data_IF_031062886425
#
_entry.id   IF_031062886425
#
_cell.length_a   1.000
_cell.length_b   1.000
_cell.length_c   1.000
_cell.angle_alpha   90.00
_cell.angle_beta   90.00
_cell.angle_gamma   90.00
#
_symmetry.space_group_name_H-M   'P 1'
#
loop_
_entity.id
_entity.type
_entity.pdbx_description
1 polymer ?
#
# COMPACT_ATOMS: atom_id res chain seq x y z
N UNK A 1 55.28 -3.72 40.24
CA UNK A 1 54.79 -3.10 38.96
C UNK A 1 53.38 -3.66 38.68
N UNK A 2 52.27 -2.55 38.60
CA UNK A 2 51.03 -2.92 38.58
C UNK A 2 50.51 -1.71 37.17
N UNK A 3 50.10 -2.24 36.31
CA UNK A 3 49.72 -1.82 35.34
C UNK A 3 48.77 -2.40 34.71
N UNK A 4 47.46 -2.17 34.60
CA UNK A 4 46.20 -2.08 34.05
C UNK A 4 45.67 -1.54 33.72
N UNK A 5 44.36 -0.96 32.84
CA UNK A 5 44.07 -1.92 32.12
C UNK A 5 44.32 -0.89 30.65
N UNK A 6 43.63 -1.49 29.54
CA UNK A 6 42.49 -0.56 28.40
C UNK A 6 42.35 -2.01 27.14
N UNK A 7 40.96 -1.62 27.82
CA UNK A 7 39.52 -1.93 26.66
C UNK A 7 39.61 -1.61 25.38
N UNK A 8 39.73 -1.87 24.82
CA UNK A 8 39.18 -1.84 23.45
C UNK A 8 37.73 -1.77 22.81
N UNK A 9 37.11 -0.57 23.04
CA UNK A 9 35.92 -0.95 23.01
C UNK A 9 35.40 -0.03 21.78
N UNK A 10 35.17 -1.03 20.63
CA UNK A 10 34.95 -0.79 18.86
C UNK A 10 33.41 -0.32 19.44
N UNK A 11 33.47 1.83 19.12
CA UNK A 11 32.55 2.01 19.39
C UNK A 11 31.60 2.04 17.61
N UNK A 12 30.85 1.82 17.58
CA UNK A 12 29.35 2.00 16.80
C UNK A 12 28.74 3.14 17.05
N UNK A 13 29.82 3.78 15.87
CA UNK A 13 28.78 5.31 15.42
C UNK A 13 28.06 5.07 15.09
N UNK A 14 26.96 6.00 15.17
CA UNK A 14 25.59 6.18 14.75
C UNK A 14 25.60 6.78 13.27
N UNK A 15 25.38 6.18 11.96
CA UNK A 15 25.36 6.98 11.27
C UNK A 15 23.77 8.17 11.01
N UNK A 16 23.77 9.41 11.60
CA UNK A 16 22.73 10.63 11.55
C UNK A 16 22.54 10.62 10.20
N UNK A 17 21.14 10.10 9.82
CA UNK A 17 20.45 9.87 8.60
C UNK A 17 19.74 11.37 8.67
N UNK A 18 20.16 12.25 8.41
CA UNK A 18 19.47 14.02 8.48
C UNK A 18 18.13 13.98 7.15
N UNK A 19 17.34 14.36 8.10
CA UNK A 19 15.77 14.34 7.16
C UNK A 19 16.03 15.95 6.39
N UNK A 20 16.53 15.93 5.33
CA UNK A 20 16.50 16.70 4.49
C UNK A 20 15.14 16.97 3.96
N UNK A 21 15.25 19.04 4.71
CA UNK A 21 13.63 19.49 4.46
C UNK A 21 13.63 20.08 3.20
N UNK A 22 12.62 19.77 2.28
CA UNK A 22 12.23 20.51 0.78
C UNK A 22 11.86 21.73 0.93
N UNK A 23 12.25 22.50 0.26
CA UNK A 23 11.67 23.85 0.28
C UNK A 23 10.77 23.95 -1.35
N UNK A 24 9.92 24.34 -2.00
CA UNK A 24 9.08 25.39 -2.89
C UNK A 24 9.45 26.70 -2.95
N UNK A 25 10.22 27.40 -3.87
CA UNK A 25 10.34 28.22 -3.92
C UNK A 25 9.72 29.31 -5.26
N UNK A 26 8.91 30.43 -5.30
CA UNK A 26 8.21 31.20 -6.32
C UNK A 26 9.23 32.06 -6.66
N UNK A 27 9.61 32.66 -7.48
CA UNK A 27 10.36 33.57 -7.89
C UNK A 27 9.66 34.63 -8.60
N UNK A 28 9.71 35.66 -8.66
CA UNK A 28 9.43 37.39 -8.96
C UNK A 28 8.58 37.22 -10.78
N UNK A 29 8.89 35.74 -11.25
CA UNK A 29 8.56 36.02 -12.51
C UNK A 29 7.32 34.25 -12.75
N UNK A 30 6.91 34.13 -11.64
CA UNK A 30 6.02 32.81 -10.84
C UNK A 30 7.03 31.62 -11.15
N UNK A 31 8.02 31.03 -11.76
CA UNK A 31 8.55 29.94 -12.31
C UNK A 31 8.90 29.25 -10.58
N UNK A 32 8.44 27.88 -10.25
CA UNK A 32 8.66 27.36 -9.37
C UNK A 32 9.63 26.61 -9.62
N UNK A 33 10.91 26.56 -8.29
CA UNK A 33 11.83 25.76 -7.97
C UNK A 33 11.96 25.09 -6.81
N UNK A 34 12.14 23.75 -6.89
CA UNK A 34 12.50 22.69 -5.80
C UNK A 34 13.64 22.94 -5.28
N UNK A 35 14.09 22.68 -4.35
CA UNK A 35 15.27 22.96 -3.28
C UNK A 35 15.43 22.21 -2.10
N UNK A 36 16.67 22.18 -1.75
CA UNK A 36 16.77 21.30 -0.23
C UNK A 36 17.80 22.86 0.67
N UNK A 37 17.82 24.19 0.06
CA UNK A 37 17.53 25.00 0.81
C UNK A 37 17.01 25.56 0.52
N UNK A 38 17.11 27.46 1.32
CA UNK A 38 15.94 28.68 1.73
C UNK A 38 16.69 29.50 0.09
N UNK A 39 16.08 29.34 -0.89
CA UNK A 39 16.69 30.31 -2.09
C UNK A 39 16.46 31.68 -1.98
N UNK A 40 15.15 32.00 -1.81
CA UNK A 40 14.70 32.88 -1.52
C UNK A 40 13.14 33.00 -0.34
N UNK A 41 13.08 34.57 -0.11
CA UNK A 41 12.26 35.18 0.54
C UNK A 41 10.59 34.01 0.78
N UNK A 42 10.62 33.64 -0.80
CA UNK A 42 9.17 33.15 -1.09
C UNK A 42 9.18 31.70 -1.10
N UNK A 43 10.29 30.77 -0.51
CA UNK A 43 10.27 30.07 -0.15
C UNK A 43 9.35 29.01 0.67
N UNK A 44 8.34 28.03 0.27
CA UNK A 44 7.29 27.79 1.59
C UNK A 44 7.67 25.72 1.43
N UNK A 45 8.47 25.30 2.49
CA UNK A 45 8.59 24.48 3.02
C UNK A 45 7.24 22.82 2.55
N UNK A 46 7.72 22.08 1.79
CA UNK A 46 6.72 20.82 1.44
C UNK A 46 7.28 19.53 2.51
N UNK A 47 8.05 19.40 2.43
CA UNK A 47 8.14 18.06 3.57
C UNK A 47 9.43 18.14 4.65
N UNK A 48 8.85 18.67 5.82
CA UNK A 48 9.78 18.46 6.96
C UNK A 48 9.85 16.75 7.33
N UNK A 49 10.47 16.11 7.39
CA UNK A 49 11.10 14.59 7.37
C UNK A 49 9.93 14.08 8.63
N UNK A 50 9.49 13.39 8.72
CA UNK A 50 8.76 12.61 9.69
C UNK A 50 6.98 13.21 9.52
N UNK A 51 6.37 12.89 8.35
CA UNK A 51 5.06 12.54 8.35
C UNK A 51 4.73 11.19 8.21
N UNK A 52 4.22 10.89 8.82
CA UNK A 52 3.28 9.12 8.45
C UNK A 52 2.57 9.21 9.56
N UNK A 53 2.15 10.21 9.83
CA UNK A 53 0.65 9.91 10.67
C UNK A 53 -0.67 10.46 10.30
N UNK A 54 -0.98 9.65 9.40
CA UNK A 54 -2.58 9.76 8.71
C UNK A 54 -3.28 9.98 10.38
N UNK A 55 -4.17 11.17 10.05
CA UNK A 55 -4.99 11.46 11.06
C UNK A 55 -6.30 10.54 10.96
N UNK A 56 -6.31 9.37 11.86
CA UNK A 56 -7.66 8.58 12.27
C UNK A 56 -8.80 9.19 12.10
N UNK A 57 -9.63 8.41 10.75
CA UNK A 57 -10.58 8.96 10.32
C UNK A 57 -11.59 9.55 11.15
N UNK A 58 -11.89 10.63 11.23
CA UNK A 58 -13.29 11.19 12.69
C UNK A 58 -14.35 10.62 11.81
N UNK A 59 -14.88 9.98 12.71
CA UNK A 59 -15.98 8.99 13.70
C UNK A 59 -17.57 10.68 12.31
N UNK A 60 -17.48 9.59 11.19
CA UNK A 60 -18.68 10.47 10.32
C UNK A 60 -19.75 10.89 11.17
N UNK A 61 -19.99 12.17 11.16
CA UNK A 61 -21.29 12.54 11.66
C UNK A 61 -22.52 12.44 10.65
N UNK A 62 -23.39 12.11 10.36
CA UNK A 62 -24.31 11.81 9.70
C UNK A 62 -24.27 13.31 8.40
N UNK A 63 -24.35 12.82 7.67
CA UNK A 63 -23.84 14.27 6.63
C UNK A 63 -25.29 14.40 5.94
N UNK A 64 -26.15 15.78 7.02
CA UNK A 64 -26.40 16.59 5.84
C UNK A 64 -26.16 16.78 4.90
N UNK A 65 -27.46 17.02 3.82
CA UNK A 65 -27.47 17.14 2.42
C UNK A 65 -26.54 17.97 1.92
N UNK A 66 -25.20 17.07 1.06
CA UNK A 66 -23.89 17.76 0.59
C UNK A 66 -24.20 19.15 0.39
N UNK A 67 -22.85 19.99 0.94
CA UNK A 67 -22.70 21.50 0.63
C UNK A 67 -22.97 22.15 -0.61
N UNK A 68 -22.36 21.41 -1.55
CA UNK A 68 -22.52 21.70 -2.62
C UNK A 68 -22.75 20.62 -3.83
N UNK A 69 -24.51 21.14 -4.00
CA UNK A 69 -24.83 20.28 -4.80
C UNK A 69 -24.30 19.98 -6.25
N UNK A 70 -23.94 19.00 -6.89
CA UNK A 70 -23.86 18.51 -8.18
C UNK A 70 -24.42 19.68 -9.32
N UNK A 71 -24.45 20.62 -10.11
CA UNK A 71 -24.98 21.27 -11.29
C UNK A 71 -26.25 20.67 -11.99
N UNK A 72 -27.06 20.69 -11.72
CA UNK A 72 -28.49 20.40 -12.46
C UNK A 72 -28.29 19.71 -13.65
N UNK A 73 -27.70 20.42 -14.60
CA UNK A 73 -27.38 19.57 -15.82
C UNK A 73 -26.30 18.57 -15.64
N UNK A 74 -25.73 18.27 -14.46
CA UNK A 74 -24.23 17.53 -14.73
C UNK A 74 -25.39 16.07 -15.18
N UNK A 75 -24.44 15.05 -16.31
CA UNK A 75 -25.21 14.08 -16.59
C UNK A 75 -24.82 12.97 -15.34
N UNK A 76 -25.73 12.09 -15.27
CA UNK A 76 -26.21 11.12 -14.01
C UNK A 76 -26.16 10.07 -15.02
N UNK A 77 -25.60 9.35 -14.54
CA UNK A 77 -25.13 7.80 -14.89
C UNK A 77 -26.92 7.06 -14.51
N UNK A 78 -27.68 6.77 -15.06
CA UNK A 78 -28.36 5.87 -14.91
C UNK A 78 -28.70 4.47 -13.99
N UNK A 79 -29.77 4.42 -13.19
CA UNK A 79 -29.13 3.36 -12.35
C UNK A 79 -29.38 2.07 -12.78
N UNK A 80 -30.13 1.98 -13.76
CA UNK A 80 -29.87 0.77 -14.58
C UNK A 80 -28.10 0.12 -15.66
N UNK A 81 -27.95 1.49 -15.79
CA UNK A 81 -26.11 1.16 -16.01
C UNK A 81 -25.52 0.82 -14.71
N UNK A 82 -25.51 1.39 -13.51
CA UNK A 82 -24.98 1.03 -12.06
C UNK A 82 -24.94 -0.12 -11.51
N UNK A 83 -26.41 -0.50 -11.96
CA UNK A 83 -27.11 -1.98 -11.63
C UNK A 83 -25.85 -3.35 -12.09
N UNK A 84 -26.12 -2.45 -13.69
CA UNK A 84 -25.01 -3.77 -14.56
C UNK A 84 -23.65 -3.39 -14.13
N UNK A 85 -23.38 -2.80 -14.21
CA UNK A 85 -21.63 -2.76 -13.37
C UNK A 85 -21.49 -3.17 -12.46
N UNK A 86 -22.55 -3.53 -11.45
CA UNK A 86 -22.35 -3.79 -9.91
C UNK A 86 -22.51 -5.53 -10.20
N UNK A 87 -23.74 -5.99 -11.26
CA UNK A 87 -23.50 -7.56 -11.64
C UNK A 87 -22.21 -7.37 -12.38
N UNK A 88 -21.56 -6.91 -13.38
CA UNK A 88 -20.28 -7.32 -14.37
C UNK A 88 -19.83 -7.35 -12.93
N UNK A 89 -19.25 -6.43 -12.37
CA UNK A 89 -17.94 -6.58 -10.93
C UNK A 89 -18.37 -7.76 -10.06
N UNK A 90 -19.58 -7.98 -9.44
CA UNK A 90 -19.66 -9.65 -9.03
C UNK A 90 -19.47 -10.44 -9.80
N UNK A 91 -19.97 -10.77 -10.98
CA UNK A 91 -19.54 -11.81 -11.83
C UNK A 91 -17.84 -12.04 -12.22
N UNK A 92 -17.10 -10.82 -12.22
CA UNK A 92 -16.03 -10.84 -12.57
C UNK A 92 -15.16 -11.38 -11.05
N UNK A 93 -15.56 -10.70 -9.95
CA UNK A 93 -15.01 -11.23 -8.82
C UNK A 93 -15.22 -13.01 -8.79
N UNK A 94 -16.66 -13.19 -8.68
CA UNK A 94 -17.00 -14.42 -8.90
C UNK A 94 -15.84 -15.66 -9.72
N UNK A 95 -15.85 -15.36 -11.12
CA UNK A 95 -14.82 -16.08 -11.74
C UNK A 95 -13.33 -16.07 -11.59
N UNK A 96 -12.76 -15.07 -10.98
CA UNK A 96 -11.35 -14.67 -9.83
C UNK A 96 -10.95 -15.70 -8.95
N UNK A 97 -12.46 -15.82 -8.37
CA UNK A 97 -12.49 -16.20 -7.03
C UNK A 97 -12.14 -18.17 -7.69
N UNK A 98 -13.45 -18.32 -8.50
CA UNK A 98 -13.14 -19.70 -9.14
C UNK A 98 -11.70 -19.82 -9.59
N UNK A 99 -11.33 -18.79 -10.41
CA UNK A 99 -9.91 -19.32 -10.61
C UNK A 99 -9.02 -19.31 -9.93
N UNK A 100 -8.32 -18.61 -8.56
CA UNK A 100 -7.86 -18.49 -7.30
C UNK A 100 -8.23 -19.95 -6.67
N UNK A 101 -9.57 -20.44 -6.48
CA UNK A 101 -8.91 -22.16 -5.88
C UNK A 101 -8.50 -22.65 -6.29
N UNK A 102 -8.76 -22.97 -7.87
CA UNK A 102 -8.19 -23.80 -8.73
C UNK A 102 -6.57 -23.77 -8.60
N UNK A 103 -6.53 -22.72 -8.62
CA UNK A 103 -4.96 -22.30 -8.72
C UNK A 103 -4.07 -22.89 -7.37
N UNK A 104 -5.10 -22.42 -6.53
CA UNK A 104 -4.60 -23.43 -4.66
C UNK A 104 -4.85 -24.20 -4.46
N UNK A 105 -5.58 -25.32 -5.57
CA UNK A 105 -5.55 -26.61 -5.63
C UNK A 105 -4.26 -27.10 -6.05
N UNK A 106 -3.76 -26.75 -7.35
CA UNK A 106 -2.63 -26.72 -8.42
C UNK A 106 -1.28 -26.37 -7.59
N UNK A 107 -1.42 -25.76 -6.66
CA UNK A 107 -0.14 -25.32 -5.90
C UNK A 107 -0.09 -25.86 -4.79
N UNK A 108 -1.24 -26.63 -4.05
CA UNK A 108 -1.09 -28.20 -3.53
C UNK A 108 -0.30 -29.40 -3.56
N UNK A 109 -0.73 -29.24 -5.06
CA UNK A 109 -0.67 -30.67 -5.67
C UNK A 109 0.95 -30.75 -5.66
N UNK A 110 1.36 -29.68 -6.33
CA UNK A 110 2.34 -29.34 -6.71
C UNK A 110 4.00 -29.85 -5.87
N UNK A 111 3.34 -28.69 -4.63
CA UNK A 111 3.78 -29.02 -2.98
C UNK A 111 4.30 -30.30 -3.00
N UNK A 112 3.28 -31.39 -2.81
CA UNK A 112 3.13 -32.47 -2.47
C UNK A 112 3.89 -33.09 -3.00
N UNK A 113 3.41 -33.05 -5.11
CA UNK A 113 4.54 -33.79 -5.63
C UNK A 113 6.13 -33.45 -5.07
N UNK A 114 6.44 -32.34 -4.82
CA UNK A 114 8.00 -32.44 -4.72
C UNK A 114 8.33 -33.00 -3.65
N UNK A 115 7.21 -33.28 -2.76
CA UNK A 115 7.29 -33.99 -0.86
C UNK A 115 7.76 -35.37 -1.24
N UNK A 116 7.10 -35.56 -2.45
CA UNK A 116 6.91 -37.15 -2.54
C UNK A 116 8.42 -37.39 -3.49
N UNK A 117 8.93 -36.27 -4.12
CA UNK A 117 10.16 -36.87 -4.72
C UNK A 117 11.15 -36.16 -3.68
N UNK A 118 10.98 -36.41 -2.56
CA UNK A 118 12.29 -36.01 -1.71
C UNK A 118 12.96 -34.76 -1.74
N UNK A 119 12.92 -34.08 -2.32
CA UNK A 119 12.86 -31.92 -2.44
C UNK A 119 12.81 -31.62 -0.54
N UNK A 120 13.80 -31.54 -0.72
CA UNK A 120 13.93 -30.97 1.13
C UNK A 120 13.91 -29.42 1.06
N UNK A 121 13.81 -29.00 2.19
CA UNK A 121 12.69 -27.85 2.97
C UNK A 121 13.42 -26.47 2.16
N UNK A 122 14.03 -26.14 2.42
CA UNK A 122 14.82 -25.05 1.29
C UNK A 122 14.31 -24.62 0.15
N UNK A 123 14.44 -25.49 -0.86
CA UNK A 123 13.68 -25.94 -2.09
C UNK A 123 12.11 -26.13 -2.63
N UNK A 124 11.48 -26.47 -1.07
CA UNK A 124 9.83 -26.32 -1.44
C UNK A 124 9.32 -24.30 -0.66
N UNK A 125 10.35 -24.08 -0.56
CA UNK A 125 9.99 -22.58 0.05
C UNK A 125 8.94 -21.52 -1.00
N UNK A 126 9.48 -21.46 -2.05
CA UNK A 126 8.25 -20.98 -3.50
C UNK A 126 7.29 -22.11 -3.51
N UNK A 127 7.31 -23.22 -3.03
CA UNK A 127 5.60 -24.10 -3.16
C UNK A 127 5.15 -23.47 -2.25
N UNK A 128 5.37 -23.01 -1.19
CA UNK A 128 4.55 -22.89 -0.14
C UNK A 128 4.69 -21.27 -0.40
N UNK A 129 5.44 -20.15 -0.74
CA UNK A 129 5.02 -19.08 -0.95
C UNK A 129 3.88 -19.02 -1.58
N UNK A 130 3.22 -19.74 -3.28
CA UNK A 130 2.46 -20.00 -3.84
C UNK A 130 1.32 -19.98 -3.67
N UNK A 131 1.23 -20.63 -2.63
CA UNK A 131 0.51 -21.70 -1.62
C UNK A 131 -0.53 -20.08 -0.77
N UNK A 132 0.33 -19.50 -0.36
CA UNK A 132 0.10 -18.65 0.85
C UNK A 132 -0.54 -17.16 -0.09
N UNK A 133 0.27 -17.38 -1.53
CA UNK A 133 -0.29 -16.16 -2.13
C UNK A 133 -1.46 -16.39 -2.46
N UNK A 134 -2.12 -17.42 -3.34
CA UNK A 134 -3.43 -17.64 -3.77
C UNK A 134 -4.76 -17.86 -2.39
N UNK A 135 -4.07 -18.10 -1.41
CA UNK A 135 -5.11 -18.10 0.36
C UNK A 135 -5.26 -16.62 0.20
N UNK A 136 -4.21 -15.88 0.15
CA UNK A 136 -4.55 -14.17 0.57
C UNK A 136 -5.33 -13.59 -0.46
N UNK A 137 -5.06 -14.12 -1.66
CA UNK A 137 -5.66 -13.42 -2.91
C UNK A 137 -6.97 -13.56 -2.63
N UNK A 138 -7.75 -15.19 -2.36
CA UNK A 138 -8.91 -15.40 -2.52
C UNK A 138 -9.90 -15.00 -1.39
N UNK A 139 -9.13 -14.55 0.31
CA UNK A 139 -9.48 -13.84 1.18
C UNK A 139 -9.68 -12.23 0.72
N UNK A 140 -8.64 -11.90 -0.10
CA UNK A 140 -8.89 -10.28 -0.32
C UNK A 140 -10.06 -10.09 -1.78
N UNK A 141 -10.49 -11.65 -2.46
CA UNK A 141 -11.87 -11.46 -3.17
C UNK A 141 -13.27 -11.92 -2.41
N UNK A 142 -13.20 -12.61 -1.73
CA UNK A 142 -14.50 -12.99 -0.64
C UNK A 142 -14.54 -11.54 0.23
N UNK A 143 -13.80 -10.80 0.67
CA UNK A 143 -13.31 -9.45 1.01
C UNK A 143 -14.54 -8.70 0.26
N UNK A 144 -13.99 -8.25 -0.82
CA UNK A 144 -14.53 -7.73 -2.03
C UNK A 144 -15.79 -7.97 -2.59
N UNK A 145 -16.24 -9.46 -2.44
CA UNK A 145 -17.37 -9.88 -3.00
C UNK A 145 -18.65 -9.46 -1.56
N UNK A 146 -18.40 -9.24 -0.16
CA UNK A 146 -18.98 -8.97 0.80
C UNK A 146 -19.39 -7.55 1.00
N UNK A 147 -18.40 -6.96 -0.04
CA UNK A 147 -18.36 -5.48 0.22
C UNK A 147 -19.37 -5.03 -0.84
N UNK A 148 -19.68 -5.80 -2.15
CA UNK A 148 -20.75 -5.78 -2.83
C UNK A 148 -22.22 -5.16 -2.54
N UNK A 149 -23.00 -4.09 -2.45
CA UNK A 149 -24.49 -3.80 -2.49
C UNK A 149 -25.06 -3.55 -2.92
#
# INVERSE_FOLDING_TARGET
MTRSPLALLIAMLPLTASAQTIYKCVDGNGATTYASSRLEKNCKVISSGTENSFPAPRARKPMGAAANPSPADFPRVQEDTQKARDGDRRHILEQELSGELRNLKQAREDLAAQQAAGVNGGTLAPYRDRIGRHERNIQAIEKELGNLR
#
